data_IF_609979869619
#
_entry.id   IF_609979869619
#
_cell.length_a   1.000
_cell.length_b   1.000
_cell.length_c   1.000
_cell.angle_alpha   90.00
_cell.angle_beta   90.00
_cell.angle_gamma   90.00
#
_symmetry.space_group_name_H-M   'P 1'
#
loop_
_entity.id
_entity.type
_entity.pdbx_description
1 polymer ?
#
# COMPACT_ATOMS: atom_id res chain seq x y z
N UNK A 1 -3.54 4.58 16.88
CA UNK A 1 -3.49 3.27 16.16
C UNK A 1 -2.65 1.83 16.71
N UNK A 2 -3.05 1.27 16.83
CA UNK A 2 -1.99 0.06 17.38
C UNK A 2 -1.43 -0.38 16.11
N UNK A 3 -1.97 -0.51 15.20
CA UNK A 3 -0.75 -0.91 13.85
C UNK A 3 -1.63 -0.41 12.45
N UNK A 4 -0.96 -0.35 11.43
CA UNK A 4 -1.68 -0.33 10.04
C UNK A 4 -1.26 -1.62 9.41
N UNK A 5 -1.88 -1.99 8.40
CA UNK A 5 -1.75 -3.07 6.88
C UNK A 5 -1.60 -2.22 5.67
N UNK A 6 -0.86 -2.11 5.31
CA UNK A 6 -0.75 -1.74 3.87
C UNK A 6 -0.64 -3.05 2.38
N UNK A 7 -1.80 -2.43 1.58
CA UNK A 7 -1.63 -3.65 0.48
C UNK A 7 -1.09 -2.84 -0.65
N UNK A 8 -0.01 -3.26 -1.12
CA UNK A 8 0.09 -2.75 -2.49
C UNK A 8 -0.15 -4.07 -3.81
N UNK A 9 -0.14 -3.33 -4.78
CA UNK A 9 -1.03 -4.50 -5.88
C UNK A 9 -0.72 -3.85 -7.19
N UNK A 10 0.05 -4.57 -8.27
CA UNK A 10 0.53 -4.19 -9.50
C UNK A 10 0.12 -5.30 -10.33
N UNK A 11 -0.77 -4.99 -11.71
CA UNK A 11 -1.27 -6.15 -12.49
C UNK A 11 -0.85 -5.79 -13.80
N UNK A 12 0.14 -6.74 -14.85
CA UNK A 12 0.51 -6.72 -16.34
C UNK A 12 -0.05 -7.45 -17.06
N UNK A 13 -1.33 -7.94 -17.16
CA UNK A 13 -1.29 -9.31 -17.47
C UNK A 13 -1.08 -9.81 -18.71
N UNK A 14 -0.52 -8.53 -19.62
CA UNK A 14 -0.48 -8.57 -21.16
C UNK A 14 1.34 -9.30 -20.84
N UNK A 15 2.01 -8.66 -19.76
CA UNK A 15 3.32 -9.41 -19.29
C UNK A 15 3.59 -10.35 -18.46
N UNK A 16 2.30 -10.92 -18.08
CA UNK A 16 2.45 -11.97 -17.05
C UNK A 16 2.50 -11.48 -15.71
N UNK A 17 2.33 -10.73 -15.08
CA UNK A 17 3.04 -9.70 -13.94
C UNK A 17 1.45 -9.57 -12.79
N UNK A 18 1.42 -10.18 -12.14
CA UNK A 18 0.45 -9.89 -10.59
C UNK A 18 1.21 -10.27 -9.49
N UNK A 19 1.54 -8.58 -8.87
CA UNK A 19 2.54 -8.61 -7.61
C UNK A 19 1.55 -7.72 -6.72
N UNK A 20 1.84 -8.75 -5.38
CA UNK A 20 0.66 -8.06 -4.35
C UNK A 20 1.58 -8.55 -2.96
N UNK A 21 1.55 -6.71 -2.38
CA UNK A 21 2.72 -6.94 -1.27
C UNK A 21 1.66 -6.38 0.05
N UNK A 22 1.67 -7.08 1.29
CA UNK A 22 1.71 -6.65 2.23
C UNK A 22 2.77 -6.29 3.44
N UNK A 23 2.49 -4.77 3.91
CA UNK A 23 3.11 -4.65 5.18
C UNK A 23 2.04 -3.90 6.44
N UNK A 24 3.05 -3.91 7.37
CA UNK A 24 2.51 -3.47 8.67
C UNK A 24 3.65 -3.09 9.43
N UNK A 25 2.86 -2.00 9.78
CA UNK A 25 3.56 -0.80 10.59
C UNK A 25 2.92 -0.23 11.78
N UNK A 26 4.32 -0.42 12.83
CA UNK A 26 3.64 0.39 13.72
C UNK A 26 3.95 1.74 14.31
N UNK A 27 3.74 2.50 15.32
CA UNK A 27 4.12 3.78 15.43
C UNK A 27 5.55 4.14 15.49
N UNK A 28 6.53 4.59 15.03
CA UNK A 28 8.03 5.01 14.90
C UNK A 28 8.64 3.88 13.69
N UNK A 29 7.55 2.96 13.29
CA UNK A 29 8.56 1.95 12.03
C UNK A 29 8.92 3.08 11.09
N UNK A 30 10.14 2.52 10.61
CA UNK A 30 10.89 2.88 9.50
C UNK A 30 10.38 2.67 7.98
N UNK A 31 10.44 3.54 6.57
CA UNK A 31 9.85 3.39 5.58
C UNK A 31 10.21 1.91 5.28
N UNK A 32 8.78 1.49 4.48
CA UNK A 32 9.21 -0.26 3.42
C UNK A 32 9.44 0.20 2.16
N UNK A 33 10.55 -0.85 1.59
CA UNK A 33 11.04 -0.68 0.35
C UNK A 33 9.61 -1.57 -0.07
N UNK A 34 9.30 -1.48 -1.59
CA UNK A 34 8.75 -1.85 -2.83
C UNK A 34 9.38 -2.41 -3.99
N UNK A 35 10.01 -3.47 -4.32
CA UNK A 35 11.18 -2.98 -5.74
C UNK A 35 10.26 -4.59 -6.09
N UNK A 36 10.05 -3.93 -7.68
CA UNK A 36 9.57 -5.26 -8.65
C UNK A 36 9.70 -4.84 -10.08
N UNK A 37 10.31 -5.69 -11.23
CA UNK A 37 10.24 -5.13 -12.44
C UNK A 37 9.34 -5.42 -13.19
N UNK A 38 8.53 -4.00 -13.88
CA UNK A 38 8.20 -4.20 -14.76
C UNK A 38 8.79 -3.93 -16.32
N UNK A 39 7.40 -4.75 -16.81
CA UNK A 39 8.29 -4.83 -18.35
C UNK A 39 7.42 -3.80 -19.74
N UNK A 40 6.68 -2.99 -18.87
CA UNK A 40 6.17 -1.64 -19.59
C UNK A 40 6.56 -0.67 -18.85
N UNK A 41 7.23 0.59 -19.44
CA UNK A 41 7.25 1.81 -19.17
C UNK A 41 6.12 2.53 -18.72
N UNK A 42 4.74 2.32 -20.01
CA UNK A 42 4.00 3.10 -19.44
C UNK A 42 2.83 2.58 -18.41
N UNK A 43 2.99 1.29 -17.80
CA UNK A 43 2.29 0.78 -16.61
C UNK A 43 3.10 0.83 -15.44
N UNK A 44 2.79 2.21 -14.97
CA UNK A 44 3.49 2.57 -13.79
C UNK A 44 2.43 2.80 -12.40
N UNK A 45 1.06 2.72 -12.84
CA UNK A 45 0.31 2.69 -11.98
C UNK A 45 -0.24 1.05 -10.92
N UNK A 46 -0.13 1.20 -9.84
CA UNK A 46 -0.62 0.83 -8.73
C UNK A 46 -1.44 0.66 -8.00
N UNK A 47 -2.19 -0.62 -7.71
CA UNK A 47 -3.27 0.41 -6.53
C UNK A 47 -2.75 0.07 -5.10
N UNK A 48 -3.21 0.55 -4.50
CA UNK A 48 -2.42 0.49 -2.74
C UNK A 48 -3.86 1.37 -1.83
N UNK A 49 -4.08 0.28 -0.72
CA UNK A 49 -4.65 0.42 0.04
C UNK A 49 -4.56 0.21 1.39
N UNK A 50 -5.16 0.72 2.86
CA UNK A 50 -4.87 0.68 4.37
C UNK A 50 -5.96 0.63 5.05
N UNK A 51 -5.27 -0.28 6.12
CA UNK A 51 -6.45 -0.46 7.69
C UNK A 51 -5.32 0.12 8.67
N UNK A 52 -6.17 1.01 9.16
CA UNK A 52 -5.77 1.24 10.70
C UNK A 52 -6.78 0.56 11.59
N UNK A 53 -5.89 -0.34 12.46
CA UNK A 53 -6.51 -1.04 13.34
C UNK A 53 -6.00 -0.14 14.59
N UNK A 54 -6.86 0.18 15.21
CA UNK A 54 -6.89 1.18 16.62
C UNK A 54 -6.93 0.08 18.28
N UNK A 55 -6.85 1.12 19.19
CA UNK A 55 -6.45 0.38 20.25
C UNK A 55 -7.37 0.35 21.01
N UNK A 56 -8.59 0.55 20.32
CA UNK A 56 -9.98 0.27 21.13
C UNK A 56 -10.73 -1.12 20.43
N UNK A 57 -10.23 -1.47 19.27
CA UNK A 57 -10.34 -2.71 18.15
C UNK A 57 -11.00 -2.12 17.36
N UNK A 58 -11.08 -0.94 16.81
CA UNK A 58 -11.85 -0.39 15.97
C UNK A 58 -11.09 -0.52 14.62
N UNK A 59 -11.45 -0.55 13.37
CA UNK A 59 -10.43 -0.86 12.17
C UNK A 59 -11.17 0.27 11.36
N UNK A 60 -10.09 1.72 11.06
CA UNK A 60 -10.52 2.27 9.68
C UNK A 60 -9.87 2.19 8.54
N UNK A 61 -10.53 1.93 7.60
CA UNK A 61 -9.90 1.57 5.91
C UNK A 61 -9.89 2.96 5.29
N UNK A 62 -8.89 3.08 4.60
CA UNK A 62 -8.39 4.15 3.47
C UNK A 62 -8.86 3.40 2.00
N UNK A 63 -10.23 3.88 1.68
CA UNK A 63 -10.47 3.38 -0.05
C UNK A 63 -8.98 2.99 -1.12
N UNK A 64 -9.52 2.14 -1.72
CA UNK A 64 -8.29 1.83 -2.83
C UNK A 64 -8.19 3.02 -4.05
N UNK A 65 -7.01 3.02 -3.65
CA UNK A 65 -6.58 4.14 -4.51
C UNK A 65 -5.58 3.82 -6.10
N UNK A 66 -6.02 4.40 -6.92
CA UNK A 66 -4.59 4.13 -7.65
C UNK A 66 -3.51 5.09 -8.36
N UNK A 67 -2.26 4.46 -8.01
CA UNK A 67 -1.43 6.03 -8.41
C UNK A 67 -0.15 5.31 -8.94
N UNK A 68 0.63 6.46 -9.44
CA UNK A 68 2.28 6.39 -10.11
C UNK A 68 2.98 6.94 -9.28
N UNK A 69 2.38 7.30 -8.55
CA UNK A 69 3.95 7.83 -6.86
C UNK A 69 4.59 7.14 -6.51
N UNK A 70 5.66 7.13 -6.50
CA UNK A 70 6.94 6.39 -5.90
C UNK A 70 7.14 6.28 -4.59
N UNK A 71 6.34 7.05 -3.86
CA UNK A 71 6.42 7.32 -2.24
C UNK A 71 4.27 7.29 -1.95
N UNK A 72 4.19 6.54 -1.02
CA UNK A 72 2.69 6.34 -0.45
C UNK A 72 3.19 7.45 1.18
N UNK A 73 2.67 8.08 1.24
CA UNK A 73 2.31 9.16 3.15
C UNK A 73 1.32 8.56 3.33
N UNK A 74 1.38 7.88 4.40
CA UNK A 74 0.04 7.09 5.39
C UNK A 74 -0.18 8.40 6.16
N UNK A 75 -1.46 9.32 5.80
CA UNK A 75 -2.04 10.45 6.63
C UNK A 75 -1.91 9.88 8.16
N UNK A 76 -1.65 10.59 9.58
CA UNK A 76 -2.04 10.73 10.53
C UNK A 76 -3.64 9.83 10.80
N UNK A 77 -3.70 9.17 11.26
CA UNK A 77 -4.89 7.92 11.82
C UNK A 77 -6.08 9.03 11.23
N UNK A 78 -7.23 8.77 10.44
CA UNK A 78 -8.43 9.58 10.03
C UNK A 78 -8.92 10.02 11.10
N UNK A 79 -9.35 11.16 11.47
CA UNK A 79 -10.58 11.98 12.77
C UNK A 79 -10.87 10.86 13.31
#
# INVERSE_FOLDING_TARGET
MKLVKVTLHYADEANGIDETKDFLFKKGAQEAKWEFTYKDKSKQVYEWRASYFMVDGSVKNIEPGNTSEKTIVLPETPA
#
